data_IF_118339201776
#
_entry.id   IF_118339201776
#
_cell.length_a   1.000
_cell.length_b   1.000
_cell.length_c   1.000
_cell.angle_alpha   90.00
_cell.angle_beta   90.00
_cell.angle_gamma   90.00
#
_symmetry.space_group_name_H-M   'P 1'
#
loop_
_entity.id
_entity.type
_entity.pdbx_description
1 polymer ?
#
# COMPACT_ATOMS: atom_id res chain seq x y z
N UNK A 1 5.07 -1.12 26.03
CA UNK A 1 4.98 0.75 26.29
C UNK A 1 4.04 0.92 24.69
N UNK A 2 2.95 1.96 24.87
CA UNK A 2 2.42 2.43 23.67
C UNK A 2 3.62 3.62 22.45
N UNK A 3 3.81 2.83 21.65
CA UNK A 3 4.08 3.53 20.36
C UNK A 3 3.85 4.66 20.10
N UNK A 4 4.69 5.91 19.47
CA UNK A 4 4.26 7.47 18.56
C UNK A 4 4.89 7.02 17.04
N UNK A 5 3.70 7.05 16.59
CA UNK A 5 3.98 6.47 14.70
C UNK A 5 3.20 7.55 14.20
N UNK A 6 4.13 8.15 13.32
CA UNK A 6 3.77 8.91 12.01
C UNK A 6 3.44 8.60 10.97
N UNK A 7 1.89 8.78 10.92
CA UNK A 7 1.88 8.15 9.19
C UNK A 7 1.66 9.36 7.88
N UNK A 8 2.46 9.13 6.89
CA UNK A 8 2.43 9.97 5.76
C UNK A 8 0.92 9.78 4.85
N UNK A 9 -0.04 10.31 5.26
CA UNK A 9 -1.24 9.78 4.29
C UNK A 9 -2.40 9.27 5.08
N UNK A 10 -3.61 9.71 4.61
CA UNK A 10 -4.82 9.40 6.06
C UNK A 10 -5.54 8.04 4.89
N UNK A 11 -5.55 7.62 3.99
CA UNK A 11 -6.50 6.77 3.38
C UNK A 11 -5.81 5.60 4.60
N UNK A 12 -4.98 4.93 3.46
CA UNK A 12 -4.21 3.52 4.51
C UNK A 12 -4.07 3.96 5.68
N UNK A 13 -3.33 4.63 6.01
CA UNK A 13 -2.35 5.28 7.60
C UNK A 13 -4.09 5.13 8.25
N UNK A 14 -5.47 5.89 8.08
CA UNK A 14 -6.27 5.80 8.89
C UNK A 14 -6.89 4.24 9.10
N UNK A 15 -6.70 3.24 8.14
CA UNK A 15 -6.92 1.85 8.31
C UNK A 15 -6.49 1.19 9.18
N UNK A 16 -4.58 0.93 9.24
CA UNK A 16 -3.95 0.92 9.80
C UNK A 16 -4.00 1.25 11.19
N UNK A 17 -4.21 3.05 11.42
CA UNK A 17 -3.74 3.72 12.68
C UNK A 17 -5.41 2.83 13.28
N UNK A 18 -6.56 2.75 12.81
CA UNK A 18 -7.84 2.06 13.72
C UNK A 18 -7.76 1.11 14.23
N UNK A 19 -6.79 -0.03 13.83
CA UNK A 19 -6.23 -1.29 14.31
C UNK A 19 -5.18 -1.00 15.32
N UNK A 20 -4.66 0.04 15.31
CA UNK A 20 -3.38 0.13 16.25
C UNK A 20 -4.42 0.58 17.54
N UNK A 21 -5.07 1.60 17.23
CA UNK A 21 -5.36 2.36 18.63
C UNK A 21 -6.24 1.63 19.87
N UNK A 22 -6.46 0.42 19.71
CA UNK A 22 -6.88 -0.31 20.92
C UNK A 22 -6.08 -0.52 21.80
N UNK A 23 -4.45 -0.70 21.52
CA UNK A 23 -3.41 -0.73 22.19
C UNK A 23 -3.06 0.75 22.73
N UNK A 24 -3.77 1.48 22.53
CA UNK A 24 -3.23 2.95 23.16
C UNK A 24 -2.41 3.51 22.82
N UNK A 25 -1.54 3.22 21.18
CA UNK A 25 -1.21 3.85 20.43
C UNK A 25 -1.18 5.49 20.28
N UNK A 26 -0.13 5.92 20.21
CA UNK A 26 -0.61 7.53 19.54
C UNK A 26 -0.01 8.07 18.15
N UNK A 27 -1.17 8.45 17.38
CA UNK A 27 -1.22 8.33 15.93
C UNK A 27 -0.76 9.45 15.47
N UNK A 28 0.27 10.04 14.70
CA UNK A 28 -0.18 11.37 14.12
C UNK A 28 -0.51 10.81 12.28
N UNK A 29 -0.85 11.50 12.07
CA UNK A 29 -1.80 11.65 10.33
C UNK A 29 -0.95 12.62 10.28
N UNK A 30 0.04 12.95 8.39
CA UNK A 30 0.49 13.79 7.95
C UNK A 30 -0.75 13.62 6.56
N UNK A 31 -1.32 14.81 6.04
CA UNK A 31 -2.18 15.09 5.08
C UNK A 31 -2.73 15.97 4.75
N UNK A 32 -3.71 16.25 3.93
CA UNK A 32 -4.51 17.67 3.67
C UNK A 32 -5.37 18.43 4.21
N UNK A 33 -4.95 19.78 3.61
CA UNK A 33 -5.49 20.80 5.25
C UNK A 33 -6.80 20.56 5.50
N UNK A 34 -7.56 20.33 4.61
CA UNK A 34 -9.24 19.77 4.70
C UNK A 34 -9.51 18.34 5.49
N UNK A 35 -8.41 17.37 5.48
CA UNK A 35 -8.37 16.41 6.04
C UNK A 35 -8.44 16.55 7.50
N UNK A 36 -7.13 17.55 7.78
CA UNK A 36 -6.42 17.92 9.30
C UNK A 36 -7.23 18.53 10.01
N UNK A 37 -8.15 19.47 9.61
CA UNK A 37 -9.33 19.89 10.43
C UNK A 37 -10.40 18.93 10.58
N UNK A 38 -11.27 18.46 9.81
CA UNK A 38 -11.84 16.77 10.03
C UNK A 38 -11.17 16.49 10.75
N UNK A 39 -10.18 15.76 10.85
CA UNK A 39 -9.44 14.32 11.52
C UNK A 39 -9.35 15.25 12.98
N UNK A 40 -8.79 16.11 13.21
CA UNK A 40 -8.67 17.13 14.67
C UNK A 40 -10.21 17.11 15.26
N UNK A 41 -11.30 17.52 14.73
CA UNK A 41 -12.23 17.73 15.40
C UNK A 41 -13.24 16.67 15.80
N UNK A 42 -13.20 15.18 14.67
CA UNK A 42 -13.74 14.30 15.04
C UNK A 42 -13.29 13.04 14.70
N UNK A 43 -12.01 12.77 14.64
CA UNK A 43 -11.21 11.58 14.84
C UNK A 43 -11.17 10.96 13.13
N UNK A 44 -11.00 9.75 12.76
CA UNK A 44 -11.59 9.12 12.05
C UNK A 44 -12.09 7.83 11.95
N UNK A 45 -12.79 7.66 11.15
CA UNK A 45 -14.32 6.55 11.13
C UNK A 45 -13.95 5.66 10.00
N UNK A 46 -13.47 4.59 10.81
CA UNK A 46 -13.39 3.27 9.66
C UNK A 46 -14.47 2.23 9.26
N UNK A 47 -15.13 2.34 8.27
CA UNK A 47 -15.83 0.99 8.15
C UNK A 47 -15.83 0.02 7.50
N UNK A 48 -16.21 -1.74 8.33
CA UNK A 48 -15.57 -2.71 7.88
C UNK A 48 -16.65 -4.05 7.51
N UNK A 49 -16.77 -5.13 6.92
CA UNK A 49 -17.67 -5.83 6.95
C UNK A 49 -16.74 -6.74 7.83
N UNK A 50 -17.70 -7.82 8.86
CA UNK A 50 -17.18 -8.84 10.17
C UNK A 50 -17.79 -9.89 10.02
N UNK A 51 -17.10 -10.78 9.63
CA UNK A 51 -18.05 -12.14 9.46
C UNK A 51 -19.21 -12.40 10.32
N UNK A 52 -20.49 -12.98 10.04
CA UNK A 52 -21.50 -13.24 10.93
C UNK A 52 -22.08 -11.96 11.68
N UNK A 53 -21.78 -10.92 10.91
CA UNK A 53 -22.87 -9.24 11.14
C UNK A 53 -23.42 -9.09 9.96
N UNK A 54 -24.52 -8.75 10.13
CA UNK A 54 -25.53 -7.93 8.88
C UNK A 54 -24.43 -6.16 9.03
N UNK A 55 -24.58 -5.56 7.64
CA UNK A 55 -24.03 -4.30 7.71
C UNK A 55 -22.39 -4.10 7.79
N UNK A 56 -21.93 -3.20 8.10
CA UNK A 56 -20.59 -2.81 8.00
C UNK A 56 -20.48 -2.35 10.27
N UNK A 57 -19.02 -2.64 10.35
CA UNK A 57 -19.32 -2.18 11.35
C UNK A 57 -17.99 -1.29 11.59
N UNK A 58 -18.47 0.01 12.32
CA UNK A 58 -18.05 1.23 12.03
C UNK A 58 -16.97 1.53 13.54
N UNK A 59 -15.59 1.55 13.18
CA UNK A 59 -14.81 2.13 14.00
C UNK A 59 -14.58 3.57 14.10
N UNK A 60 -15.05 4.13 15.23
CA UNK A 60 -14.22 5.62 15.65
C UNK A 60 -13.41 5.84 16.69
N UNK A 61 -12.36 6.07 16.18
CA UNK A 61 -10.91 7.02 16.44
C UNK A 61 -11.39 7.24 18.47
N UNK A 62 -12.21 8.21 18.60
CA UNK A 62 -12.66 8.89 19.40
C UNK A 62 -12.82 7.89 20.87
N UNK A 63 -13.79 6.61 20.65
CA UNK A 63 -14.62 5.28 21.66
C UNK A 63 -13.13 4.58 21.88
N UNK A 64 -11.65 4.71 21.42
CA UNK A 64 -10.47 4.08 21.44
C UNK A 64 -9.05 4.50 22.53
N UNK A 65 -8.38 4.14 22.94
CA UNK A 65 -7.78 4.30 24.21
C UNK A 65 -6.74 5.05 23.62
N UNK A 66 -5.93 4.66 22.16
CA UNK A 66 -5.22 5.49 21.83
C UNK A 66 -5.38 6.73 21.59
N UNK A 67 -5.03 7.57 20.68
CA UNK A 67 -4.47 8.73 20.55
C UNK A 67 -4.12 9.34 19.03
N UNK A 68 -5.42 10.09 17.98
CA UNK A 68 -5.13 10.51 16.96
C UNK A 68 -5.01 11.97 16.51
N UNK A 69 -4.18 12.36 16.04
CA UNK A 69 -4.41 13.60 15.36
C UNK A 69 -3.68 13.99 13.64
N UNK A 70 -4.04 14.84 13.44
CA UNK A 70 -3.15 15.11 12.06
C UNK A 70 -2.46 16.49 11.69
N UNK A 71 -1.57 16.55 11.22
CA UNK A 71 -1.39 17.74 10.78
C UNK A 71 -0.35 18.44 9.59
N UNK A 72 -0.49 19.02 9.16
CA UNK A 72 0.47 19.29 7.56
C UNK A 72 1.88 18.89 7.25
N UNK A 73 2.59 18.32 6.31
CA UNK A 73 4.06 17.82 6.47
C UNK A 73 4.78 18.89 6.75
N UNK A 74 4.86 20.14 7.38
CA UNK A 74 5.75 21.26 7.57
C UNK A 74 6.07 21.47 9.37
N UNK A 75 4.37 20.53 10.07
CA UNK A 75 4.39 20.65 11.18
C UNK A 75 4.28 20.14 12.34
N UNK A 76 5.44 18.68 11.28
CA UNK A 76 5.64 17.52 12.36
C UNK A 76 7.46 17.06 12.26
N UNK A 77 7.44 16.53 13.35
CA UNK A 77 9.26 16.34 13.50
C UNK A 77 9.33 15.35 13.16
N UNK A 78 9.75 13.75 12.32
CA UNK A 78 10.08 12.25 12.45
C UNK A 78 10.55 12.65 14.19
N UNK A 79 11.56 13.15 14.30
CA UNK A 79 12.55 12.55 15.41
C UNK A 79 11.10 12.35 16.65
N UNK A 80 10.49 12.43 16.78
CA UNK A 80 9.61 12.50 18.02
C UNK A 80 8.84 11.19 18.08
N UNK A 81 9.13 10.13 17.05
CA UNK A 81 7.97 9.38 16.69
C UNK A 81 9.08 8.12 16.74
N UNK A 82 8.59 6.34 16.66
CA UNK A 82 8.95 5.43 16.94
C UNK A 82 9.15 4.60 16.00
N UNK A 83 8.35 4.71 15.27
CA UNK A 83 8.43 4.58 13.91
C UNK A 83 7.86 5.80 12.82
N UNK A 84 8.17 5.40 11.51
CA UNK A 84 7.91 6.17 10.02
C UNK A 84 6.60 5.49 9.18
N UNK A 85 5.41 5.53 8.95
CA UNK A 85 4.91 4.35 8.56
C UNK A 85 4.31 6.15 6.79
N UNK A 86 4.60 5.10 6.16
CA UNK A 86 4.86 5.93 4.60
C UNK A 86 3.41 5.39 3.58
N UNK A 87 2.17 5.47 3.75
CA UNK A 87 1.02 5.18 3.51
C UNK A 87 0.11 5.76 2.21
N UNK A 88 1.26 7.16 1.48
CA UNK A 88 1.07 7.42 0.48
C UNK A 88 1.31 6.72 -0.89
N UNK A 89 0.50 7.08 -2.44
CA UNK A 89 0.90 6.19 -3.37
C UNK A 89 2.57 7.14 -3.96
N UNK A 90 2.93 6.22 -4.77
CA UNK A 90 4.78 6.68 -4.73
C UNK A 90 4.43 8.17 -5.76
N UNK A 91 3.69 8.50 -6.65
CA UNK A 91 4.14 9.91 -6.62
C UNK A 91 3.15 11.18 -5.89
N UNK A 92 2.63 11.01 -4.87
CA UNK A 92 2.88 11.90 -3.68
C UNK A 92 4.12 11.96 -3.41
N UNK A 93 4.88 11.64 -3.05
CA UNK A 93 6.43 11.63 -2.05
C UNK A 93 6.95 12.97 -3.10
N UNK A 94 6.81 13.34 -4.05
CA UNK A 94 7.43 14.27 -4.49
C UNK A 94 6.60 15.85 -4.66
N UNK A 95 5.44 15.73 -3.75
CA UNK A 95 4.76 17.02 -3.50
C UNK A 95 5.54 17.45 -2.86
N UNK A 96 5.19 19.03 -2.94
CA UNK A 96 6.05 20.05 -1.99
C UNK A 96 5.65 19.74 -0.90
N UNK A 97 6.50 19.85 0.93
CA UNK A 97 6.38 19.59 1.82
C UNK A 97 6.51 18.40 2.09
N UNK A 98 5.73 17.28 1.50
CA UNK A 98 5.79 15.80 1.42
C UNK A 98 7.48 15.80 1.36
N UNK A 99 7.96 16.35 0.21
CA UNK A 99 9.47 15.85 -0.14
C UNK A 99 10.55 16.33 1.25
N UNK A 100 10.00 17.74 1.46
CA UNK A 100 11.06 17.95 2.58
C UNK A 100 10.53 17.26 4.38
N UNK A 101 9.54 16.92 3.91
CA UNK A 101 9.32 15.75 5.08
C UNK A 101 9.98 14.58 5.01
N UNK A 102 10.33 13.92 4.25
CA UNK A 102 10.91 12.97 3.84
C UNK A 102 12.30 12.76 3.64
N UNK A 103 13.18 14.31 3.38
CA UNK A 103 14.34 14.60 3.66
C UNK A 103 14.47 14.48 5.75
N UNK A 104 13.58 15.43 5.95
CA UNK A 104 13.55 15.19 7.70
C UNK A 104 12.98 13.82 8.46
N UNK A 105 12.55 12.93 7.43
CA UNK A 105 12.39 11.14 8.32
C UNK A 105 13.87 10.90 7.98
N UNK A 106 14.53 10.96 6.18
CA UNK A 106 15.83 10.25 6.67
C UNK A 106 17.09 11.11 7.70
N UNK A 107 16.60 11.75 8.01
CA UNK A 107 17.82 12.50 9.21
C UNK A 107 17.62 12.47 10.46
N UNK A 108 16.00 12.02 10.50
CA UNK A 108 15.80 11.40 11.96
C UNK A 108 16.42 10.05 12.19
N UNK A 109 16.30 9.34 11.00
CA UNK A 109 17.31 7.92 11.41
C UNK A 109 16.45 7.25 11.81
N UNK A 110 14.80 7.32 12.22
CA UNK A 110 13.79 6.19 12.66
C UNK A 110 13.48 5.09 11.60
N UNK A 111 13.29 4.04 12.24
CA UNK A 111 12.78 2.99 11.33
C UNK A 111 11.83 3.66 10.69
N UNK A 112 11.39 2.50 9.10
CA UNK A 112 10.12 3.24 8.00
C UNK A 112 9.78 2.10 7.86
N UNK A 113 8.39 2.18 7.62
CA UNK A 113 7.91 1.18 7.04
C UNK A 113 6.92 1.67 6.06
N UNK A 114 7.15 1.17 4.46
CA UNK A 114 6.37 1.68 3.68
C UNK A 114 5.64 0.77 3.30
N UNK A 115 3.49 1.60 3.03
CA UNK A 115 2.83 0.83 3.00
C UNK A 115 1.98 0.99 1.37
N UNK A 116 3.00 0.62 0.80
CA UNK A 116 2.63 0.75 -0.66
C UNK A 116 2.54 -0.33 -1.78
N UNK A 117 2.34 -0.91 -3.07
CA UNK A 117 2.30 -1.49 -3.71
C UNK A 117 3.61 -1.66 -4.79
N UNK A 118 4.00 0.06 -4.63
CA UNK A 118 5.03 0.31 -5.34
C UNK A 118 6.48 0.30 -4.45
N UNK A 119 7.28 -0.92 -4.24
CA UNK A 119 8.51 -0.85 -3.19
C UNK A 119 9.31 1.08 -3.04
N UNK A 120 9.73 1.15 -2.89
CA UNK A 120 10.43 2.61 -2.49
C UNK A 120 11.85 1.98 -3.06
N UNK A 121 12.69 2.89 -4.19
CA UNK A 121 13.58 2.56 -4.43
C UNK A 121 14.93 2.21 -3.58
N UNK A 122 14.71 2.70 -2.18
CA UNK A 122 15.84 2.09 -0.87
C UNK A 122 15.16 0.77 -0.16
N UNK A 123 13.93 0.61 -0.55
CA UNK A 123 13.54 -1.07 -0.18
C UNK A 123 14.40 -1.31 -1.49
N UNK A 124 14.00 -1.22 -2.56
CA UNK A 124 14.85 -2.16 -3.55
C UNK A 124 16.41 -2.91 -3.58
N UNK A 125 17.04 -2.01 -2.91
CA UNK A 125 18.17 -1.71 -2.55
C UNK A 125 18.46 -3.30 -1.50
N UNK A 126 17.68 -3.75 -1.07
CA UNK A 126 17.63 -4.39 -0.17
C UNK A 126 17.34 -6.19 -0.56
N UNK A 127 17.25 -6.37 -2.18
CA UNK A 127 17.11 -7.07 -2.88
C UNK A 127 18.63 -7.07 -3.30
N UNK A 128 19.06 -8.80 -2.83
CA UNK A 128 20.84 -9.19 -3.66
C UNK A 128 20.72 -9.31 -5.37
N UNK A 129 21.70 -8.46 -5.46
CA UNK A 129 21.73 -8.75 -6.94
C UNK A 129 21.02 -7.94 -7.82
N UNK A 130 20.07 -6.65 -7.42
CA UNK A 130 19.33 -5.91 -8.40
C UNK A 130 20.15 -4.54 -8.82
N UNK A 131 20.09 -4.32 -9.60
CA UNK A 131 20.67 -3.15 -10.37
C UNK A 131 19.12 -2.18 -10.29
N UNK A 132 19.30 -1.21 -8.80
CA UNK A 132 18.27 -0.42 -8.40
C UNK A 132 18.27 0.90 -9.20
N UNK A 133 19.41 1.43 -9.68
CA UNK A 133 19.28 2.51 -11.06
C UNK A 133 19.00 2.44 -12.46
N UNK A 134 18.77 1.15 -12.64
CA UNK A 134 17.95 0.37 -13.75
C UNK A 134 16.45 0.82 -13.70
N UNK A 135 15.91 0.82 -12.66
CA UNK A 135 14.41 0.96 -12.43
C UNK A 135 13.95 2.49 -11.78
N UNK A 136 15.26 3.26 -11.87
CA UNK A 136 14.65 4.76 -11.58
C UNK A 136 13.30 5.26 -12.17
N UNK A 137 13.42 5.00 -13.64
CA UNK A 137 12.49 5.49 -14.67
C UNK A 137 11.22 4.77 -14.39
N UNK A 138 11.20 4.66 -13.77
CA UNK A 138 9.53 3.40 -13.41
C UNK A 138 9.03 4.87 -12.19
N UNK A 139 9.72 5.78 -11.18
CA UNK A 139 9.14 6.29 -10.06
C UNK A 139 9.35 7.69 -10.94
N UNK A 140 8.04 8.42 -10.44
CA UNK A 140 7.54 9.66 -10.84
C UNK A 140 8.69 10.65 -10.18
N UNK A 141 8.90 10.71 -8.79
CA UNK A 141 10.73 11.12 -9.15
C UNK A 141 11.72 10.14 -8.41
N UNK A 142 12.64 9.66 -8.58
CA UNK A 142 13.38 8.71 -7.98
C UNK A 142 14.19 9.22 -6.95
N UNK A 143 14.66 10.56 -7.05
CA UNK A 143 14.98 11.91 -6.30
C UNK A 143 14.79 11.52 -4.27
N UNK A 144 13.77 11.30 -4.33
CA UNK A 144 13.33 11.70 -3.26
C UNK A 144 13.34 10.08 -2.44
N UNK A 145 13.77 9.28 -2.90
CA UNK A 145 14.54 8.19 -2.22
C UNK A 145 16.16 7.85 -1.55
N UNK A 146 16.35 8.98 -2.62
CA UNK A 146 18.29 8.80 -2.25
C UNK A 146 18.43 9.09 -0.68
N UNK A 147 18.15 9.91 0.15
CA UNK A 147 18.84 10.21 1.16
C UNK A 147 18.20 9.20 2.61
N UNK A 148 17.38 8.26 2.03
CA UNK A 148 16.79 7.33 2.98
C UNK A 148 18.05 5.95 3.41
N UNK A 149 18.20 5.73 4.31
CA UNK A 149 19.05 4.30 4.79
C UNK A 149 17.97 3.25 4.50
N UNK A 150 18.52 1.99 3.70
CA UNK A 150 17.99 0.86 3.33
C UNK A 150 17.82 0.09 4.92
N UNK A 151 18.61 0.33 5.74
CA UNK A 151 18.32 -0.68 6.86
C UNK A 151 17.26 -0.37 7.66
N UNK A 152 16.99 0.74 7.11
CA UNK A 152 15.80 1.57 8.00
C UNK A 152 14.50 1.48 7.22
N UNK A 153 14.67 1.31 6.08
CA UNK A 153 13.40 1.08 5.37
C UNK A 153 12.76 -0.87 5.26
N UNK A 154 11.66 -0.43 5.57
CA UNK A 154 10.89 -1.87 5.16
C UNK A 154 9.16 -1.72 4.37
N UNK A 155 9.18 -2.36 3.55
CA UNK A 155 7.82 -2.88 2.94
C UNK A 155 6.50 -3.19 3.62
N UNK A 156 5.51 -2.75 3.36
CA UNK A 156 4.17 -3.56 3.78
C UNK A 156 3.02 -3.29 2.49
N UNK A 157 2.72 -5.14 2.26
CA UNK A 157 1.38 -5.09 1.13
C UNK A 157 0.46 -4.24 2.05
N UNK A 158 -0.46 -3.35 0.85
CA UNK A 158 -1.16 -2.91 1.22
C UNK A 158 -2.93 -3.82 0.56
N UNK A 159 -2.18 -4.93 1.28
CA UNK A 159 -3.64 -5.49 0.56
C UNK A 159 -4.95 -5.58 0.87
N UNK A 160 -5.77 -5.35 1.97
CA UNK A 160 -6.68 -4.56 2.18
C UNK A 160 -7.30 -3.63 1.13
N UNK A 161 -8.71 -3.95 0.53
CA UNK A 161 -9.15 -3.13 -0.21
C UNK A 161 -10.21 -1.76 0.11
N UNK A 162 -9.34 -0.73 0.64
CA UNK A 162 -10.50 0.33 0.86
C UNK A 162 -10.49 1.95 -0.03
N UNK A 163 -11.36 2.39 0.48
CA UNK A 163 -12.08 3.59 -0.38
C UNK A 163 -13.08 5.08 0.53
N UNK A 164 -12.96 5.55 0.39
CA UNK A 164 -13.57 6.73 0.28
C UNK A 164 -14.59 7.01 -0.16
N UNK A 165 -16.01 6.96 0.31
CA UNK A 165 -17.25 7.26 -0.23
C UNK A 165 -17.02 8.61 -0.09
N UNK A 166 -17.42 8.88 -1.51
CA UNK A 166 -17.84 10.33 -2.18
C UNK A 166 -18.85 10.99 -1.39
N UNK A 167 -19.88 10.30 -1.05
CA UNK A 167 -21.32 10.60 -0.46
C UNK A 167 -20.53 11.19 1.24
N UNK A 168 -19.81 10.51 1.84
CA UNK A 168 -19.15 10.73 3.02
C UNK A 168 -18.01 12.09 3.21
N UNK A 169 -17.75 12.24 4.81
CA UNK A 169 -16.91 12.99 5.16
C UNK A 169 -15.40 12.66 4.74
N UNK A 170 -14.36 13.34 4.28
CA UNK A 170 -12.91 12.50 4.55
C UNK A 170 -12.25 12.05 5.40
N UNK A 171 -12.78 11.94 6.44
CA UNK A 171 -12.62 10.96 7.43
C UNK A 171 -13.22 9.96 7.64
N UNK A 172 -13.90 9.46 6.56
CA UNK A 172 -14.67 8.22 6.73
C UNK A 172 -13.78 7.30 5.82
N UNK A 173 -13.39 6.27 6.17
CA UNK A 173 -12.97 5.21 4.91
C UNK A 173 -13.65 4.06 4.94
N UNK A 174 -14.28 3.40 3.69
CA UNK A 174 -15.04 1.66 3.98
C UNK A 174 -13.82 0.84 3.58
N UNK A 175 -13.46 -0.53 3.96
CA UNK A 175 -13.32 -1.55 3.55
C UNK A 175 -13.96 -2.56 2.55
N UNK A 176 -13.15 -2.80 1.55
CA UNK A 176 -14.34 -4.10 0.65
C UNK A 176 -14.26 -5.19 0.89
N UNK A 177 -13.00 -5.82 0.70
CA UNK A 177 -12.08 -6.76 1.11
C UNK A 177 -10.93 -6.54 2.23
N UNK A 178 -11.39 -7.22 3.61
CA UNK A 178 -10.71 -7.20 5.05
C UNK A 178 -9.62 -7.88 4.34
N UNK A 179 -8.41 -7.68 3.66
CA UNK A 179 -7.32 -8.94 3.38
C UNK A 179 -6.34 -8.45 5.15
N UNK A 180 -5.40 -8.91 5.00
CA UNK A 180 -4.28 -8.66 5.76
C UNK A 180 -3.36 -7.58 4.99
N UNK A 181 -2.67 -6.69 6.12
CA UNK A 181 -1.62 -5.98 5.31
C UNK A 181 -0.22 -7.08 5.92
N UNK A 182 0.67 -7.19 5.08
CA UNK A 182 1.78 -8.30 5.17
C UNK A 182 3.15 -7.18 4.71
N UNK A 183 3.66 -7.08 6.38
CA UNK A 183 4.77 -6.50 6.59
C UNK A 183 6.33 -7.29 6.51
N UNK A 184 7.16 -6.73 5.29
CA UNK A 184 8.82 -7.57 5.57
C UNK A 184 9.22 -7.09 7.04
N UNK A 185 9.98 -8.23 7.91
CA UNK A 185 10.79 -7.51 8.77
C UNK A 185 12.24 -6.53 8.86
N UNK A 186 12.50 -5.81 9.01
CA UNK A 186 13.64 -4.89 9.41
C UNK A 186 14.70 -5.99 8.86
N UNK A 187 16.05 -5.09 8.82
CA UNK A 187 17.00 -5.45 9.03
C UNK A 187 17.63 -5.39 10.22
N UNK A 188 17.30 -5.03 11.00
CA UNK A 188 17.58 -5.15 12.38
C UNK A 188 16.64 -6.32 13.30
N UNK A 189 16.73 -6.50 14.12
CA UNK A 189 15.88 -7.03 14.82
C UNK A 189 15.42 -6.23 16.21
N UNK A 190 15.81 -5.34 16.91
CA UNK A 190 15.75 -4.24 17.54
C UNK A 190 13.92 -3.26 16.52
N UNK A 191 14.01 -3.23 15.24
CA UNK A 191 13.64 -2.92 14.54
C UNK A 191 12.42 -3.58 14.33
N UNK A 192 12.20 -4.79 14.02
CA UNK A 192 11.68 -5.60 13.70
C UNK A 192 10.54 -6.59 14.72
N UNK A 193 10.95 -6.15 16.03
CA UNK A 193 10.60 -6.15 17.47
C UNK A 193 9.38 -5.08 17.41
N UNK A 194 9.34 -4.30 16.61
CA UNK A 194 8.39 -3.21 17.00
C UNK A 194 7.31 -3.59 16.03
N UNK A 195 7.51 -3.96 15.15
CA UNK A 195 6.32 -4.60 14.13
C UNK A 195 5.76 -6.26 14.61
N UNK A 196 6.35 -6.80 15.49
CA UNK A 196 6.12 -7.83 15.96
C UNK A 196 5.22 -7.54 17.04
N UNK A 197 5.28 -6.46 18.01
CA UNK A 197 4.69 -5.98 19.01
C UNK A 197 3.27 -5.17 18.55
N UNK A 198 3.09 -4.62 17.67
CA UNK A 198 2.09 -4.36 17.06
C UNK A 198 1.03 -5.39 16.13
N UNK A 199 2.01 -6.14 15.42
CA UNK A 199 1.46 -7.79 15.35
C UNK A 199 0.23 -8.42 16.21
N UNK A 200 1.19 -8.46 17.21
CA UNK A 200 0.75 -9.63 18.65
C UNK A 200 -0.59 -8.42 19.00
N UNK A 201 -0.37 -6.99 19.20
CA UNK A 201 -1.49 -6.44 19.99
C UNK A 201 -2.60 -6.08 18.57
N UNK A 202 -2.59 -5.94 17.66
CA UNK A 202 -3.51 -6.02 17.03
C UNK A 202 -4.55 -7.20 16.67
N UNK A 203 -3.50 -8.56 16.80
CA UNK A 203 -4.06 -9.69 16.81
C UNK A 203 -5.22 -9.77 18.01
N UNK A 204 -4.54 -9.63 19.08
CA UNK A 204 -5.19 -9.76 20.94
C UNK A 204 -6.29 -8.15 21.08
N UNK A 205 -6.33 -6.93 19.98
CA UNK A 205 -7.04 -6.15 19.98
C UNK A 205 -8.59 -6.87 20.09
N UNK A 206 -9.81 -6.68 20.68
CA UNK A 206 -11.32 -6.61 20.92
C UNK A 206 -11.57 -5.44 20.75
N UNK A 207 -12.87 -5.97 20.24
CA UNK A 207 -13.67 -4.28 19.62
C UNK A 207 -15.37 -4.22 20.27
N UNK A 208 -15.40 -3.73 21.32
CA UNK A 208 -17.32 -3.65 21.91
C UNK A 208 -17.56 -3.02 20.06
N UNK A 209 -18.93 -3.73 19.91
CA UNK A 209 -19.75 -3.37 18.63
C UNK A 209 -20.68 -2.81 18.77
N UNK A 210 -20.67 -2.30 20.48
CA UNK A 210 -22.11 -1.53 20.62
C UNK A 210 -22.86 -2.76 20.95
N UNK A 211 -23.13 -3.51 20.76
CA UNK A 211 -24.29 -4.97 21.40
C UNK A 211 -23.68 -5.42 22.34
N UNK A 212 -22.96 -5.08 23.40
CA UNK A 212 -22.16 -5.46 24.38
C UNK A 212 -21.36 -6.64 24.41
N UNK A 213 -20.87 -6.95 23.08
CA UNK A 213 -19.90 -8.19 22.45
C UNK A 213 -18.84 -7.54 22.10
N UNK A 214 -18.04 -8.19 22.90
CA UNK A 214 -16.15 -7.83 22.30
C UNK A 214 -16.17 -8.84 21.01
N UNK A 215 -15.60 -7.99 19.68
CA UNK A 215 -16.01 -9.08 18.40
C UNK A 215 -14.47 -8.56 18.12
N UNK A 216 -13.67 -9.92 17.51
CA UNK A 216 -12.44 -9.93 16.63
C UNK A 216 -12.91 -8.86 15.07
N UNK A 217 -11.84 -7.75 14.86
CA UNK A 217 -12.24 -7.14 13.97
C UNK A 217 -11.02 -8.28 12.55
N UNK A 218 -11.33 -8.14 11.03
CA UNK A 218 -10.83 -8.40 10.35
C UNK A 218 -9.74 -7.53 10.13
N UNK A 219 -8.81 -7.72 9.04
CA UNK A 219 -7.79 -6.72 8.77
C UNK A 219 -6.40 -6.47 9.82
N UNK A 220 -5.37 -8.05 9.42
CA UNK A 220 -4.30 -7.79 10.48
C UNK A 220 -3.24 -7.20 9.93
N UNK A 221 -2.40 -6.89 10.57
CA UNK A 221 -0.96 -6.50 10.41
C UNK A 221 0.00 -7.78 10.78
N UNK A 222 0.52 -8.59 9.45
CA UNK A 222 1.32 -10.30 9.44
C UNK A 222 2.53 -9.57 9.12
N UNK A 223 3.31 -9.75 10.24
CA UNK A 223 4.88 -9.73 10.12
C UNK A 223 5.95 -10.69 9.37
N UNK A 224 6.65 -10.75 8.63
CA UNK A 224 7.13 -12.24 8.14
C UNK A 224 8.73 -11.75 7.93
N UNK A 225 9.33 -13.33 8.17
CA UNK A 225 10.51 -13.08 7.63
C UNK A 225 11.31 -12.93 6.51
N UNK A 226 10.38 -13.34 5.80
CA UNK A 226 11.20 -13.01 3.87
C UNK A 226 10.58 -12.03 3.33
N UNK A 227 11.47 -10.52 3.29
CA UNK A 227 11.54 -9.48 2.62
C UNK A 227 10.57 -9.71 1.09
N UNK A 228 10.33 -10.57 0.84
CA UNK A 228 10.07 -10.97 -0.33
C UNK A 228 8.20 -11.08 -0.29
N UNK A 229 7.73 -11.38 0.61
CA UNK A 229 6.32 -11.55 1.10
C UNK A 229 5.33 -10.06 0.41
N UNK A 230 5.65 -9.21 0.67
CA UNK A 230 5.01 -7.91 0.21
C UNK A 230 5.23 -8.22 -0.79
N UNK A 231 6.23 -8.39 -2.10
CA UNK A 231 5.77 -8.38 -3.48
C UNK A 231 5.02 -9.23 -4.04
N UNK A 232 4.65 -10.49 -3.43
CA UNK A 232 3.57 -11.24 -3.21
C UNK A 232 2.19 -10.26 -4.28
N UNK A 233 2.26 -9.52 -4.22
CA UNK A 233 0.86 -8.18 -4.91
C UNK A 233 1.35 -8.49 -5.96
N UNK A 234 2.86 -8.20 -6.66
CA UNK A 234 3.20 -7.99 -8.22
C UNK A 234 2.26 -8.77 -9.36
N UNK A 235 2.44 -10.51 -9.09
CA UNK A 235 1.57 -11.29 -9.60
C UNK A 235 0.27 -10.62 -9.89
N UNK A 236 -0.40 -10.55 -8.85
CA UNK A 236 -1.79 -9.35 -9.27
C UNK A 236 -1.87 -8.53 -9.12
N UNK A 237 -1.01 -7.77 -9.51
CA UNK A 237 -1.10 -6.24 -10.22
C UNK A 237 -0.76 -6.22 -11.61
N UNK A 238 -0.16 -7.79 -12.01
CA UNK A 238 0.17 -7.59 -13.23
C UNK A 238 -1.38 -8.57 -14.22
N UNK A 239 -1.86 -9.26 -13.36
CA UNK A 239 -2.32 -10.15 -14.49
C UNK A 239 -3.73 -9.60 -13.77
N UNK A 240 -4.27 -8.98 -13.46
CA UNK A 240 -5.38 -8.08 -12.87
C UNK A 240 -5.58 -6.54 -13.17
N UNK A 241 -4.61 -5.96 -11.89
CA UNK A 241 -4.56 -4.40 -12.12
C UNK A 241 -4.66 -3.52 -12.90
N UNK A 242 -3.41 -3.66 -13.74
CA UNK A 242 -2.73 -2.72 -14.65
C UNK A 242 -3.13 -3.74 -15.98
N UNK A 243 -3.47 -4.69 -16.50
CA UNK A 243 -4.40 -5.15 -17.86
C UNK A 243 -6.30 -4.53 -17.76
N UNK A 244 -6.59 -4.44 -16.42
CA UNK A 244 -7.86 -3.65 -16.39
C UNK A 244 -7.55 -2.39 -17.45
N UNK A 245 -6.08 -1.68 -18.20
CA UNK A 245 -6.18 -0.79 -18.60
C UNK A 245 -6.50 -1.39 -20.60
N UNK A 246 -7.12 -1.29 -21.07
CA UNK A 246 -7.62 -1.30 -22.69
C UNK A 246 -7.23 -0.35 -23.44
N UNK A 247 -7.25 -0.75 -24.95
CA UNK A 247 -6.99 0.38 -25.75
C UNK A 247 -8.41 1.42 -25.83
N UNK A 248 -9.58 0.63 -25.58
CA UNK A 248 -10.99 1.59 -25.93
C UNK A 248 -11.26 1.79 -24.31
N UNK A 249 -10.43 1.52 -23.18
CA UNK A 249 -10.92 2.24 -21.94
C UNK A 249 -10.04 1.28 -20.90
N UNK A 250 -11.77 0.71 -19.72
CA UNK A 250 -10.98 0.28 -18.80
C UNK A 250 -12.17 -0.72 -18.58
N UNK A 251 -11.74 -2.08 -18.23
CA UNK A 251 -12.62 -3.13 -17.39
C UNK A 251 -12.39 -3.35 -16.20
N UNK A 252 -13.69 -4.31 -15.34
CA UNK A 252 -13.19 -4.47 -14.53
C UNK A 252 -11.98 -5.79 -14.44
N UNK A 253 -11.82 -5.85 -12.80
CA UNK A 253 -10.63 -6.97 -12.75
C UNK A 253 -11.41 -8.40 -12.09
N UNK A 254 -12.19 -8.50 -12.17
CA UNK A 254 -13.39 -9.96 -12.34
C UNK A 254 -13.11 -10.42 -14.23
N UNK A 255 -13.37 -9.60 -14.89
CA UNK A 255 -13.57 -9.35 -16.53
C UNK A 255 -12.06 -9.77 -16.93
N UNK A 256 -11.00 -9.05 -16.36
CA UNK A 256 -9.74 -8.89 -16.51
C UNK A 256 -9.38 -10.59 -16.05
N UNK A 257 -9.32 -10.78 -15.04
CA UNK A 257 -8.91 -12.25 -14.97
C UNK A 257 -9.64 -13.32 -15.77
N UNK A 258 -10.80 -13.38 -15.59
CA UNK A 258 -11.31 -14.61 -15.92
C UNK A 258 -12.34 -14.50 -17.16
N UNK A 259 -12.13 -13.49 -18.18
CA UNK A 259 -12.07 -13.58 -19.50
C UNK A 259 -11.26 -14.52 -20.56
N UNK A 260 -10.07 -14.50 -19.92
CA UNK A 260 -8.89 -15.53 -20.62
C UNK A 260 -8.45 -16.21 -19.07
N UNK A 261 -8.77 -17.35 -18.32
CA UNK A 261 -8.15 -17.48 -17.06
C UNK A 261 -7.03 -18.03 -17.31
N UNK A 262 -6.30 -18.70 -18.53
CA UNK A 262 -5.03 -19.16 -19.37
C UNK A 262 -3.95 -18.23 -19.33
N UNK A 263 -4.93 -17.15 -19.95
CA UNK A 263 -3.36 -15.68 -20.06
C UNK A 263 -3.12 -15.25 -18.75
N UNK A 264 -4.54 -15.19 -18.01
CA UNK A 264 -4.30 -14.39 -16.95
C UNK A 264 -2.93 -15.07 -16.03
N UNK A 265 -3.17 -16.83 -15.98
CA UNK A 265 -2.31 -18.00 -15.03
C UNK A 265 -0.77 -17.36 -15.94
N UNK A 266 -0.99 -17.23 -17.20
CA UNK A 266 0.69 -17.56 -17.37
C UNK A 266 1.22 -16.02 -17.24
N UNK A 267 0.97 -14.65 -17.32
CA UNK A 267 1.17 -13.69 -16.80
C UNK A 267 1.53 -13.69 -15.10
N UNK A 268 0.75 -14.14 -14.42
CA UNK A 268 0.51 -14.49 -12.81
C UNK A 268 1.91 -15.45 -12.58
N UNK A 269 1.91 -16.65 -13.37
CA UNK A 269 3.15 -17.80 -13.00
C UNK A 269 4.00 -17.08 -13.64
N UNK A 270 4.30 -16.20 -14.94
CA UNK A 270 5.48 -15.56 -15.13
C UNK A 270 6.10 -14.45 -13.83
N UNK A 271 5.27 -13.55 -13.68
CA UNK A 271 5.92 -12.85 -12.27
C UNK A 271 6.19 -13.63 -11.28
N UNK A 272 5.62 -14.70 -10.83
CA UNK A 272 6.39 -15.39 -9.49
C UNK A 272 7.65 -15.95 -10.40
N UNK A 273 8.07 -16.35 -11.40
CA UNK A 273 9.25 -16.94 -11.55
C UNK A 273 10.31 -15.73 -11.20
N UNK A 274 10.08 -14.52 -11.47
CA UNK A 274 10.97 -12.89 -11.67
C UNK A 274 10.77 -12.95 -10.52
N UNK A 275 9.76 -12.95 -9.62
CA UNK A 275 10.26 -12.44 -7.74
C UNK A 275 11.25 -13.93 -7.34
N UNK A 276 11.11 -15.20 -7.48
CA UNK A 276 11.94 -16.07 -7.65
C UNK A 276 13.11 -16.11 -7.78
N UNK A 277 13.24 -15.73 -9.15
CA UNK A 277 14.92 -15.31 -9.68
C UNK A 277 15.59 -14.32 -8.98
N UNK A 278 14.89 -13.69 -8.44
CA UNK A 278 15.20 -12.25 -7.62
C UNK A 278 15.11 -13.01 -5.99
N UNK A 279 15.07 -14.13 -5.71
CA UNK A 279 15.45 -14.94 -4.50
C UNK A 279 14.53 -15.38 -2.99
N UNK A 280 13.17 -14.95 -4.23
CA UNK A 280 11.92 -15.24 -3.00
C UNK A 280 11.60 -16.91 -3.34
N UNK A 281 11.09 -17.28 -2.33
CA UNK A 281 10.84 -18.56 -1.97
C UNK A 281 9.02 -18.92 -3.04
N UNK A 282 8.44 -19.82 -3.23
CA UNK A 282 7.21 -20.22 -4.08
C UNK A 282 6.46 -20.01 -2.95
N UNK A 283 6.65 -20.39 -1.63
CA UNK A 283 5.63 -20.16 -0.26
C UNK A 283 5.60 -18.56 0.09
N UNK A 284 6.61 -17.44 -0.55
CA UNK A 284 6.58 -16.32 0.01
C UNK A 284 5.37 -15.67 -0.96
N UNK A 285 4.73 -16.29 -1.93
CA UNK A 285 3.91 -16.16 -3.25
C UNK A 285 2.57 -16.56 -2.56
N UNK A 286 1.46 -15.60 -3.32
CA UNK A 286 0.02 -16.37 -3.75
C UNK A 286 0.11 -17.10 -4.63
N UNK A 287 -0.74 -18.22 -4.31
CA UNK A 287 -1.29 -19.49 -5.45
C UNK A 287 -2.20 -18.42 -6.30
N UNK A 288 -2.22 -18.69 -7.77
CA UNK A 288 -3.23 -18.39 -8.74
C UNK A 288 -4.80 -18.31 -8.38
N UNK A 289 -4.99 -19.69 -7.78
CA UNK A 289 -6.40 -19.87 -7.43
C UNK A 289 -6.84 -19.22 -6.73
N UNK A 290 -6.19 -18.68 -5.77
CA UNK A 290 -6.53 -18.19 -4.49
C UNK A 290 -6.93 -16.63 -4.87
N UNK A 291 -5.65 -16.05 -5.83
CA UNK A 291 -5.93 -14.64 -6.11
C UNK A 291 -6.99 -14.67 -7.53
N UNK A 292 -7.55 -15.39 -8.05
CA UNK A 292 -8.62 -15.57 -9.01
C UNK A 292 -10.21 -16.07 -8.62
N UNK A 293 -10.04 -16.53 -7.98
CA UNK A 293 -11.28 -16.49 -6.49
C UNK A 293 -11.52 -14.99 -5.59
N UNK A 294 -10.33 -14.63 -5.50
CA UNK A 294 -10.82 -13.10 -4.83
C UNK A 294 -11.09 -12.68 -5.63
N UNK A 295 -10.94 -12.67 -6.74
CA UNK A 295 -11.18 -11.65 -7.83
C UNK A 295 -12.66 -11.64 -8.67
N UNK A 296 -12.99 -12.61 -8.55
CA UNK A 296 -14.59 -12.72 -8.33
C UNK A 296 -15.41 -11.95 -7.77
N UNK A 297 -14.99 -11.08 -6.84
CA UNK A 297 -15.90 -9.77 -5.98
C UNK A 297 -15.52 -8.78 -6.12
N UNK A 298 -14.73 -8.50 -7.52
CA UNK A 298 -13.92 -7.49 -7.91
C UNK A 298 -14.54 -6.79 -8.95
N UNK A 299 -15.84 -6.23 -8.57
CA UNK A 299 -16.79 -5.33 -9.82
C UNK A 299 -16.10 -4.51 -10.60
N UNK A 300 -15.14 -3.90 -10.12
CA UNK A 300 -14.70 -2.76 -10.45
C UNK A 300 -13.27 -2.53 -11.39
N UNK A 301 -13.48 -1.77 -11.68
CA UNK A 301 -11.63 -1.47 -12.55
C UNK A 301 -10.82 -1.18 -11.30
N UNK A 302 -9.47 -1.61 -11.67
CA UNK A 302 -8.54 -1.05 -10.59
C UNK A 302 -8.64 0.46 -9.95
N UNK A 303 -7.56 0.18 -9.04
CA UNK A 303 -7.30 1.90 -8.99
C UNK A 303 -6.56 2.44 -9.89
N UNK A 304 -5.43 1.81 -9.94
CA UNK A 304 -4.66 2.26 -11.33
C UNK A 304 -5.49 2.85 -12.68
N UNK A 305 -6.36 1.80 -13.04
CA UNK A 305 -6.93 2.34 -14.30
C UNK A 305 -7.91 3.47 -14.05
N UNK A 306 -9.17 3.31 -12.86
CA UNK A 306 -9.19 4.64 -12.70
C UNK A 306 -9.06 5.87 -12.41
N UNK A 307 -7.79 5.89 -11.65
CA UNK A 307 -6.76 7.17 -12.19
C UNK A 307 -6.26 7.44 -13.15
N UNK A 308 -5.93 6.54 -14.00
CA UNK A 308 -5.30 7.07 -15.10
C UNK A 308 -6.59 7.18 -16.19
N UNK A 309 -8.08 6.96 -16.38
CA UNK A 309 -8.78 7.53 -17.35
C UNK A 309 -9.57 7.86 -16.55
N UNK A 310 -9.31 8.74 -15.28
CA UNK A 310 -10.41 9.97 -14.80
C UNK A 310 -9.01 11.22 -14.71
N UNK A 311 -7.84 11.22 -15.44
CA UNK A 311 -6.95 12.06 -16.14
C UNK A 311 -5.94 12.43 -14.85
N UNK A 312 -5.44 11.26 -14.11
CA UNK A 312 -4.28 11.38 -13.69
C UNK A 312 -3.23 11.58 -14.38
N UNK A 313 -2.50 12.70 -13.56
CA UNK A 313 -1.34 12.67 -14.98
C UNK A 313 -0.30 11.54 -14.54
N UNK A 314 0.47 10.96 -13.07
CA UNK A 314 1.06 10.06 -12.68
C UNK A 314 -0.02 8.75 -12.07
N UNK A 315 0.43 8.08 -12.22
CA UNK A 315 0.12 6.51 -10.87
C UNK A 315 1.43 6.08 -10.69
N UNK A 316 1.27 5.35 -9.66
CA UNK A 316 2.28 4.03 -9.46
C UNK A 316 2.11 3.31 -10.36
N UNK A 317 3.91 3.09 -11.21
CA UNK A 317 4.22 2.29 -12.35
C UNK A 317 4.83 0.95 -12.44
N UNK A 318 4.21 -0.11 -11.02
CA UNK A 318 5.01 -1.05 -10.99
C UNK A 318 4.72 -2.15 -11.92
N UNK A 319 3.63 -1.92 -13.04
CA UNK A 319 3.86 -2.65 -14.64
C UNK A 319 5.48 -2.27 -14.88
N UNK A 320 5.76 -0.94 -14.84
CA UNK A 320 7.07 -0.39 -15.44
C UNK A 320 8.36 -0.81 -15.07
N UNK A 321 7.74 -0.88 -13.12
CA UNK A 321 9.16 -1.50 -12.46
C UNK A 321 9.39 -2.92 -12.60
N UNK A 322 8.52 -3.45 -12.76
CA UNK A 322 8.43 -5.72 -13.17
C UNK A 322 9.15 -5.54 -14.33
N UNK A 323 8.74 -4.97 -15.29
CA UNK A 323 9.56 -4.78 -16.84
C UNK A 323 10.98 -4.44 -16.77
N UNK A 324 11.24 -3.36 -16.38
CA UNK A 324 12.32 -3.02 -15.90
C UNK A 324 13.65 -4.24 -15.19
N UNK A 325 12.98 -4.92 -14.67
CA UNK A 325 13.83 -5.84 -13.16
C UNK A 325 13.50 -6.99 -14.46
N UNK A 326 12.38 -7.37 -15.18
CA UNK A 326 12.55 -8.52 -15.78
C UNK A 326 13.38 -8.64 -16.63
N UNK A 327 13.99 -7.31 -17.43
CA UNK A 327 14.84 -6.81 -18.50
C UNK A 327 16.12 -7.42 -18.38
N UNK A 328 16.46 -7.10 -16.42
CA UNK A 328 17.95 -7.11 -16.03
C UNK A 328 18.19 -8.82 -16.37
N UNK A 329 17.31 -9.26 -15.71
CA UNK A 329 17.50 -11.20 -15.67
C UNK A 329 17.29 -11.56 -16.82
N UNK A 330 17.36 -10.75 -18.16
CA UNK A 330 16.79 -11.51 -19.57
C UNK A 330 16.19 -12.14 -19.73
N UNK A 331 15.09 -11.81 -19.34
CA UNK A 331 13.48 -12.49 -19.56
C UNK A 331 12.49 -11.35 -20.26
N UNK A 332 11.87 -11.74 -20.42
CA UNK A 332 10.71 -10.68 -21.41
C UNK A 332 8.96 -11.59 -21.53
N UNK A 333 8.14 -10.71 -21.11
CA UNK A 333 6.63 -11.38 -21.55
C UNK A 333 5.87 -10.15 -22.25
N UNK A 334 5.69 -10.68 -23.73
CA UNK A 334 4.75 -9.14 -24.73
C UNK A 334 3.60 -9.01 -24.05
N UNK A 335 2.91 -9.60 -23.42
CA UNK A 335 1.64 -8.80 -22.71
C UNK A 335 2.09 -7.68 -21.51
N UNK A 336 2.93 -8.13 -20.95
CA UNK A 336 3.63 -6.97 -19.71
C UNK A 336 3.92 -5.85 -20.73
N UNK A 337 4.52 -5.68 -21.68
CA UNK A 337 5.44 -4.13 -22.96
C UNK A 337 3.81 -3.54 -23.66
N UNK A 338 2.73 -4.66 -23.64
CA UNK A 338 1.64 -4.08 -24.37
C UNK A 338 0.79 -3.44 -23.47
N UNK A 339 0.81 -3.90 -22.00
CA UNK A 339 0.37 -3.39 -20.31
C UNK A 339 0.78 -2.08 -20.56
N UNK A 340 2.13 -1.76 -20.42
CA UNK A 340 3.19 -0.40 -20.44
C UNK A 340 3.02 0.45 -21.29
N UNK A 341 3.00 -0.08 -22.60
CA UNK A 341 3.09 1.25 -23.83
C UNK A 341 1.40 1.75 -23.59
N UNK A 342 0.54 0.73 -22.85
CA UNK A 342 -1.06 1.93 -23.14
C UNK A 342 -1.12 2.45 -21.84
N UNK A 343 -0.43 2.17 -20.45
CA UNK A 343 -0.35 2.63 -19.53
C UNK A 343 0.27 4.12 -20.11
N UNK A 344 1.40 4.05 -20.53
CA UNK A 344 2.28 5.13 -21.07
C UNK A 344 1.35 6.05 -22.07
N UNK A 345 1.16 5.29 -22.81
CA UNK A 345 0.21 6.66 -23.69
C UNK A 345 -1.26 7.45 -23.22
N UNK A 346 -1.23 6.73 -22.37
CA UNK A 346 -2.45 7.53 -21.63
C UNK A 346 -2.03 7.93 -20.49
N UNK A 347 -0.89 8.13 -19.84
CA UNK A 347 -0.30 9.30 -18.94
C UNK A 347 -0.05 10.19 -20.19
N UNK A 348 0.68 10.11 -21.29
CA UNK A 348 1.40 11.35 -21.90
C UNK A 348 -0.15 11.88 -22.29
N UNK A 349 -1.31 11.38 -22.74
CA UNK A 349 -2.57 11.97 -22.69
C UNK A 349 -3.16 12.90 -22.01
N UNK A 350 -3.17 12.53 -20.59
CA UNK A 350 -3.57 12.98 -19.22
C UNK A 350 -2.70 14.47 -19.25
N UNK A 351 -1.01 14.03 -18.91
CA UNK A 351 -0.15 15.04 -19.12
C UNK A 351 -0.36 16.38 -20.06
N UNK A 352 -0.58 16.17 -21.43
CA UNK A 352 -1.10 17.03 -22.37
C UNK A 352 -2.15 17.50 -21.85
N UNK A 353 -3.38 16.98 -21.55
CA UNK A 353 -4.55 18.05 -21.02
C UNK A 353 -4.38 18.69 -19.76
N UNK A 354 -3.35 18.23 -18.92
CA UNK A 354 -2.91 19.10 -17.65
C UNK A 354 -2.06 20.41 -17.78
N UNK A 355 -1.38 19.99 -18.64
CA UNK A 355 0.03 21.38 -19.63
C UNK A 355 -0.87 22.79 -20.12
#
# INVERSE_FOLDING_TARGET
MPYKILFLGASYGSLLAAKLLPAGHTIKLVCLPNEVEVINKEGIRVRLPVKGREGLVEIDSRKLPGKISADSPGAVNPADYDLIALAMMEPQYRSPGVRELLDAVAKAKKPCMSIMNMPPLTYLKRIPGLNVDACRNAYADPTVWDSLDPRLMTLCSPDPQAFRPPDEKVNVLQVRLPTNFKAARFESDAHTAILRQLEKEVEAARFDDGTGKMIELPVKLKVHDSIWVPLAKWPMLMAGNYRCVTRDGMRPIKDTVHSDPAASRAVYSWVIKLCVSLGASENDMVPFEKYANAALSLLSPSSAARALYGGAPNIERVDRLVQAIAKQKGTHLPGLDETVALVDKQLELNRKKAA
#
